data_IF_737384377379
#
_entry.id   IF_737384377379
#
_cell.length_a   1.000
_cell.length_b   1.000
_cell.length_c   1.000
_cell.angle_alpha   90.00
_cell.angle_beta   90.00
_cell.angle_gamma   90.00
#
_symmetry.space_group_name_H-M   'P 1'
#
loop_
_entity.id
_entity.type
_entity.pdbx_description
1 polymer ?
#
# COMPACT_ATOMS: atom_id res chain seq x y z
N UNK A 1 0.36 12.05 17.65
CA UNK A 1 0.96 10.41 17.40
C UNK A 1 -0.07 9.80 18.84
N UNK A 2 0.65 10.19 20.38
CA UNK A 2 0.88 9.62 21.74
C UNK A 2 -0.82 8.96 22.03
N UNK A 3 -1.67 9.92 21.41
CA UNK A 3 -3.07 9.69 21.93
C UNK A 3 -3.90 8.64 21.26
N UNK A 4 -3.53 8.07 20.00
CA UNK A 4 -4.28 7.19 18.89
C UNK A 4 -3.51 5.73 19.67
N UNK A 5 -2.76 5.37 20.45
CA UNK A 5 -2.13 4.13 20.47
C UNK A 5 -3.01 3.50 22.00
N UNK A 6 -3.22 4.87 22.86
CA UNK A 6 -3.65 4.49 24.31
C UNK A 6 -5.40 3.86 23.67
N UNK A 7 -6.50 4.14 23.06
CA UNK A 7 -7.63 3.42 22.86
C UNK A 7 -7.14 1.92 22.60
N UNK A 8 -6.14 1.47 21.54
CA UNK A 8 -5.90 0.70 20.95
C UNK A 8 -5.28 -0.48 21.91
N UNK A 9 -4.29 0.07 22.76
CA UNK A 9 -3.82 -0.72 24.17
C UNK A 9 -5.00 -0.54 25.05
N UNK A 10 -5.72 0.07 25.16
CA UNK A 10 -7.32 -0.51 25.93
C UNK A 10 -7.45 -1.71 25.82
N UNK A 11 -7.90 -1.39 24.44
CA UNK A 11 -8.94 -2.59 23.85
C UNK A 11 -8.19 -3.70 24.00
N UNK A 12 -6.81 -3.79 23.88
CA UNK A 12 -5.98 -5.05 23.32
C UNK A 12 -6.16 -5.46 24.68
N UNK A 13 -5.64 -4.92 26.16
CA UNK A 13 -5.67 -5.19 27.31
C UNK A 13 -6.80 -5.79 27.97
N UNK A 14 -8.13 -5.14 27.37
CA UNK A 14 -9.32 -5.87 27.84
C UNK A 14 -10.17 -7.37 27.22
N UNK A 15 -9.37 -7.16 26.12
CA UNK A 15 -9.63 -8.62 25.31
C UNK A 15 -8.72 -9.44 25.61
N UNK A 16 -7.54 -9.52 26.34
CA UNK A 16 -5.93 -10.24 26.53
C UNK A 16 -5.76 -10.52 25.54
N UNK A 17 -5.23 -9.59 24.48
CA UNK A 17 -4.35 -9.93 22.84
C UNK A 17 -3.11 -9.73 23.65
N UNK A 18 -2.34 -10.88 22.52
CA UNK A 18 -1.04 -10.47 22.45
C UNK A 18 -0.56 -9.90 21.48
N UNK A 19 -0.32 -8.95 20.76
CA UNK A 19 -0.29 -8.14 19.86
C UNK A 19 1.00 -7.36 19.78
N UNK A 20 2.19 -8.16 18.87
CA UNK A 20 3.58 -7.38 19.08
C UNK A 20 3.52 -5.66 18.30
N UNK A 21 4.73 -4.99 18.90
CA UNK A 21 4.53 -3.48 18.49
C UNK A 21 5.03 -2.99 17.33
N UNK A 22 5.50 -3.82 16.80
CA UNK A 22 5.25 -3.57 15.12
C UNK A 22 4.06 -4.18 14.40
N UNK A 23 3.43 -4.98 14.98
CA UNK A 23 2.16 -5.05 14.48
C UNK A 23 1.17 -3.99 14.82
N UNK A 24 1.25 -2.96 16.40
CA UNK A 24 0.63 -2.14 16.66
C UNK A 24 0.82 -0.29 15.50
N UNK A 25 2.10 -0.48 15.46
CA UNK A 25 2.32 0.90 14.10
C UNK A 25 1.33 0.06 12.66
N UNK A 26 1.55 -0.65 12.06
CA UNK A 26 1.36 -1.16 11.48
C UNK A 26 -0.38 -0.99 11.24
N UNK A 27 -1.43 -1.47 12.18
CA UNK A 27 -2.69 -1.17 12.63
C UNK A 27 -2.86 0.31 12.58
N UNK A 28 -2.33 0.92 13.29
CA UNK A 28 -1.92 2.17 13.40
C UNK A 28 -1.96 3.08 11.75
N UNK A 29 -1.09 2.52 10.96
CA UNK A 29 -0.93 3.18 9.95
C UNK A 29 -1.71 3.18 9.15
N UNK A 30 -2.48 1.83 8.99
CA UNK A 30 -3.62 1.09 8.08
C UNK A 30 -4.86 1.38 8.45
N UNK A 31 -4.78 1.91 9.42
CA UNK A 31 -6.20 2.49 9.93
C UNK A 31 -6.65 4.19 10.18
N UNK A 32 -5.45 4.96 9.53
CA UNK A 32 -5.55 5.83 8.84
C UNK A 32 -6.38 7.32 9.95
N UNK A 33 -6.31 6.31 11.15
CA UNK A 33 -6.89 6.91 12.35
C UNK A 33 -8.83 6.36 12.77
N UNK A 34 -9.29 6.26 11.79
CA UNK A 34 -10.29 5.10 12.38
C UNK A 34 -10.33 4.25 13.28
N UNK A 35 -10.89 4.52 14.50
CA UNK A 35 -10.74 3.33 15.37
C UNK A 35 -12.00 2.32 14.74
N UNK A 36 -12.89 2.05 13.88
CA UNK A 36 -13.53 0.97 13.67
C UNK A 36 -12.83 0.23 12.56
N UNK A 37 -11.50 1.02 11.94
CA UNK A 37 -11.15 0.00 10.82
C UNK A 37 -10.01 -0.74 11.61
N UNK A 38 -9.61 -0.04 12.99
CA UNK A 38 -8.25 -0.72 13.30
C UNK A 38 -8.79 -1.52 14.25
N UNK A 39 -10.11 -1.63 14.67
CA UNK A 39 -10.56 -2.69 15.64
C UNK A 39 -10.57 -4.03 14.48
N UNK A 40 -11.53 -3.93 13.58
CA UNK A 40 -11.98 -4.96 12.17
C UNK A 40 -10.40 -5.44 11.64
N UNK A 41 -8.96 -4.58 11.71
CA UNK A 41 -7.89 -5.55 11.74
C UNK A 41 -7.39 -6.35 12.78
N UNK A 42 -7.46 -5.76 13.59
CA UNK A 42 -6.94 -6.22 15.00
C UNK A 42 -7.81 -7.85 15.57
N UNK A 43 -9.11 -7.64 15.40
CA UNK A 43 -9.94 -8.76 15.21
C UNK A 43 -9.23 -10.06 13.84
N UNK A 44 -9.72 -9.71 12.65
CA UNK A 44 -9.20 -10.19 12.07
C UNK A 44 -7.85 -11.00 12.24
N UNK A 45 -7.08 -10.14 12.61
CA UNK A 45 -5.43 -10.98 13.01
C UNK A 45 -5.78 -11.66 13.90
N UNK A 46 -6.23 -11.43 14.90
CA UNK A 46 -6.61 -12.55 16.19
C UNK A 46 -7.49 -13.57 15.77
N UNK A 47 -8.19 -13.81 14.95
CA UNK A 47 -8.79 -15.41 14.12
C UNK A 47 -7.98 -16.10 13.46
N UNK A 48 -6.95 -15.32 12.93
CA UNK A 48 -6.22 -15.68 12.12
C UNK A 48 -4.92 -16.27 13.28
N UNK A 49 -4.60 -15.77 14.10
CA UNK A 49 -3.58 -16.16 15.23
C UNK A 49 -4.12 -17.39 15.63
N UNK A 50 -5.44 -17.74 16.29
CA UNK A 50 -5.19 -18.61 16.69
C UNK A 50 -5.64 -19.72 16.46
N UNK A 51 -5.16 -19.70 15.01
CA UNK A 51 -5.19 -20.86 13.87
C UNK A 51 -3.89 -20.96 13.36
N UNK A 52 -3.01 -21.53 14.29
CA UNK A 52 -1.66 -22.36 13.99
C UNK A 52 -0.64 -21.50 13.09
N UNK A 53 -0.32 -20.76 12.55
CA UNK A 53 0.62 -19.79 11.79
C UNK A 53 1.40 -18.86 12.66
N UNK A 54 2.05 -19.19 13.27
CA UNK A 54 3.35 -18.20 14.05
C UNK A 54 3.99 -17.65 12.99
N UNK A 55 4.15 -18.22 11.52
CA UNK A 55 4.63 -17.26 10.85
C UNK A 55 4.44 -16.21 9.92
N UNK A 56 3.17 -16.22 10.16
CA UNK A 56 1.97 -14.92 9.57
C UNK A 56 2.64 -13.19 9.42
N UNK A 57 3.86 -13.01 8.79
CA UNK A 57 4.36 -11.52 8.66
C UNK A 57 3.53 -11.46 7.33
N UNK A 58 1.94 -11.85 7.42
CA UNK A 58 1.06 -11.99 6.27
C UNK A 58 -0.14 -10.94 6.83
N UNK A 59 0.29 -9.95 7.36
CA UNK A 59 -0.32 -8.91 7.12
C UNK A 59 -0.63 -8.27 5.38
N UNK A 60 -1.34 -8.26 4.68
CA UNK A 60 -1.28 -8.02 3.15
C UNK A 60 0.24 -7.15 2.73
N UNK A 61 0.04 -6.23 3.91
CA UNK A 61 0.49 -4.72 3.79
C UNK A 61 2.07 -5.16 3.74
N UNK A 62 2.73 -5.88 4.57
CA UNK A 62 4.36 -6.15 4.42
C UNK A 62 4.71 -6.75 2.92
N UNK A 63 3.86 -7.49 2.80
CA UNK A 63 3.78 -7.64 0.87
C UNK A 63 3.64 -6.85 0.21
N UNK A 64 2.99 -5.77 0.51
CA UNK A 64 2.94 -4.65 -0.30
C UNK A 64 3.88 -4.01 -0.36
N UNK A 65 4.73 -3.73 1.00
CA UNK A 65 5.97 -2.62 1.05
C UNK A 65 7.15 -3.17 -0.42
N UNK A 66 7.35 -4.75 -0.47
CA UNK A 66 8.27 -5.31 -0.83
C UNK A 66 7.92 -5.26 -2.29
N UNK A 67 6.31 -5.20 -2.48
CA UNK A 67 6.11 -5.14 -3.69
C UNK A 67 6.32 -3.76 -4.37
N UNK A 68 6.16 -2.65 -3.58
CA UNK A 68 6.41 -1.57 -4.21
C UNK A 68 7.68 -1.24 -4.11
N UNK A 69 8.27 -2.04 -3.29
CA UNK A 69 10.26 -1.06 -3.84
C UNK A 69 10.22 -2.19 -5.00
N UNK A 70 9.87 -3.22 -5.37
CA UNK A 70 10.32 -4.04 -6.48
C UNK A 70 9.59 -2.83 -8.06
N UNK A 71 8.17 -2.80 -7.86
CA UNK A 71 8.12 -2.22 -8.77
C UNK A 71 8.72 -0.48 -8.75
N UNK A 72 8.89 -0.07 -8.36
CA UNK A 72 9.56 1.25 -7.77
C UNK A 72 11.19 1.40 -8.71
N UNK A 73 12.10 -0.27 -8.44
CA UNK A 73 13.13 -0.56 -9.07
C UNK A 73 12.47 -0.91 -10.71
N UNK A 74 11.65 -1.43 -10.96
CA UNK A 74 11.38 -1.34 -12.49
C UNK A 74 11.16 -0.46 -12.87
N UNK A 75 10.31 0.50 -12.81
CA UNK A 75 10.30 1.93 -13.23
C UNK A 75 11.35 2.60 -13.33
N UNK A 76 12.28 2.59 -12.59
CA UNK A 76 13.64 3.67 -12.53
C UNK A 76 14.79 3.02 -13.53
N UNK A 77 14.76 1.54 -13.33
CA UNK A 77 15.84 0.72 -14.02
C UNK A 77 15.66 0.20 -15.35
N UNK A 78 14.25 -0.41 -15.44
CA UNK A 78 14.02 -1.08 -16.58
C UNK A 78 13.19 -0.30 -17.94
N UNK A 79 13.42 -0.63 -19.04
CA UNK A 79 12.76 0.41 -20.53
C UNK A 79 11.21 -0.18 -20.14
N UNK A 80 10.50 1.33 -20.27
CA UNK A 80 9.18 1.66 -20.37
C UNK A 80 8.37 0.49 -20.62
N UNK A 81 8.26 -0.09 -21.75
CA UNK A 81 7.81 -1.78 -22.24
C UNK A 81 7.75 -3.22 -21.46
N UNK A 82 8.89 -3.26 -20.88
CA UNK A 82 9.52 -3.76 -19.80
C UNK A 82 8.83 -3.70 -18.55
N UNK A 83 8.90 -2.44 -17.68
CA UNK A 83 8.13 -1.76 -16.74
C UNK A 83 7.07 -2.15 -16.89
N UNK A 84 6.00 -2.15 -17.70
CA UNK A 84 4.82 -1.81 -18.13
C UNK A 84 4.00 -3.28 -17.81
N UNK A 85 4.69 -4.23 -18.57
CA UNK A 85 4.11 -5.90 -18.69
C UNK A 85 4.73 -6.04 -17.36
N UNK A 86 5.68 -5.73 -16.91
CA UNK A 86 6.14 -6.60 -15.66
C UNK A 86 5.20 -6.03 -13.98
N UNK A 87 4.95 -4.73 -14.07
CA UNK A 87 3.99 -3.79 -13.19
C UNK A 87 2.01 -4.78 -14.14
N UNK A 88 2.02 -4.81 -15.12
CA UNK A 88 0.48 -5.83 -15.34
C UNK A 88 0.33 -6.92 -14.84
N UNK A 89 1.64 -7.79 -14.94
CA UNK A 89 1.55 -9.28 -14.64
C UNK A 89 1.43 -9.03 -13.40
N UNK A 90 1.73 -8.75 -12.32
CA UNK A 90 1.93 -8.42 -10.62
C UNK A 90 0.68 -7.72 -10.22
N UNK A 91 0.25 -6.92 -10.96
CA UNK A 91 -0.84 -6.37 -10.56
C UNK A 91 -2.24 -6.99 -10.97
N UNK A 92 -2.38 -8.20 -11.58
CA UNK A 92 -2.88 -8.99 -12.25
C UNK A 92 -2.73 -10.42 -10.84
N UNK A 93 -1.42 -10.67 -10.63
CA UNK A 93 -1.37 -11.73 -9.92
C UNK A 93 -1.35 -11.67 -7.93
N UNK A 94 -1.27 -10.23 -7.62
CA UNK A 94 -1.05 -10.27 -6.61
C UNK A 94 -2.72 -9.30 -6.24
N UNK A 95 -3.68 -8.82 -7.27
CA UNK A 95 -4.98 -8.33 -6.96
C UNK A 95 -4.07 -6.65 -6.44
N UNK A 96 -3.21 -5.47 -6.76
CA UNK A 96 -3.12 -4.75 -6.73
C UNK A 96 -3.75 -3.37 -6.95
N UNK A 97 -4.16 -2.48 -6.54
CA UNK A 97 -4.77 -1.21 -7.41
C UNK A 97 -3.89 -0.49 -7.57
N UNK A 98 -4.20 0.51 -8.51
CA UNK A 98 -2.91 1.42 -9.58
C UNK A 98 -2.57 2.40 -8.56
N UNK A 99 -3.74 2.67 -7.55
CA UNK A 99 -3.58 4.06 -6.61
C UNK A 99 -2.76 3.83 -5.55
N UNK A 100 -3.10 2.60 -4.99
CA UNK A 100 -2.30 1.83 -3.65
C UNK A 100 -1.09 2.12 -4.74
N UNK A 101 -0.34 1.43 -5.27
CA UNK A 101 1.11 1.45 -6.31
C UNK A 101 1.62 2.91 -5.99
N UNK A 102 0.35 3.86 -6.88
CA UNK A 102 1.17 5.29 -6.84
C UNK A 102 1.30 6.25 -5.18
N UNK A 103 0.54 5.91 -4.44
CA UNK A 103 0.69 6.64 -3.05
C UNK A 103 1.86 6.09 -2.65
N UNK A 104 2.46 5.01 -2.76
CA UNK A 104 3.08 4.73 -1.43
C UNK A 104 4.68 4.54 -2.01
N UNK A 105 4.88 5.02 -3.38
CA UNK A 105 6.08 5.09 -4.03
C UNK A 105 6.83 6.33 -3.39
N UNK A 106 8.22 5.93 -2.88
CA UNK A 106 8.98 7.26 -2.25
C UNK A 106 9.50 7.79 -2.95
N UNK A 107 9.28 8.91 -4.05
CA UNK A 107 10.43 9.86 -4.51
C UNK A 107 10.97 10.98 -3.59
N UNK A 108 11.78 11.99 -4.26
CA UNK A 108 12.41 13.10 -3.73
C UNK A 108 11.18 14.17 -3.71
N UNK A 109 10.86 15.02 -2.65
CA UNK A 109 9.90 15.80 -2.87
C UNK A 109 9.65 16.95 -4.04
N UNK A 110 10.80 17.26 -4.77
CA UNK A 110 10.75 18.33 -5.86
C UNK A 110 9.32 17.21 -6.90
N UNK A 111 10.30 16.45 -7.54
CA UNK A 111 9.38 15.08 -8.18
C UNK A 111 7.93 14.71 -7.90
N UNK A 112 7.97 14.27 -6.66
CA UNK A 112 6.56 14.20 -5.61
C UNK A 112 5.29 15.10 -6.29
N UNK A 113 5.64 16.42 -6.46
CA UNK A 113 4.94 17.01 -6.59
C UNK A 113 4.14 16.98 -8.17
N UNK A 114 4.71 16.72 -8.83
CA UNK A 114 4.19 16.62 -10.50
C UNK A 114 3.69 14.89 -10.15
N UNK A 115 4.57 13.90 -9.42
CA UNK A 115 3.65 12.94 -9.58
C UNK A 115 2.32 12.43 -8.53
N UNK A 116 2.03 13.46 -7.78
CA UNK A 116 1.13 13.65 -7.27
C UNK A 116 -0.22 14.09 -8.19
N UNK A 117 -0.08 15.54 -8.85
CA UNK A 117 -0.91 16.10 -10.10
C UNK A 117 -1.34 14.77 -10.90
N UNK A 118 -0.75 14.36 -11.40
CA UNK A 118 -0.39 13.15 -12.56
C UNK A 118 -1.36 11.97 -11.70
N UNK A 119 -0.99 11.21 -10.72
CA UNK A 119 -2.33 10.72 -9.80
C UNK A 119 -3.27 10.94 -9.50
N UNK A 120 -3.80 12.15 -9.05
CA UNK A 120 -4.96 12.54 -9.28
C UNK A 120 -5.96 12.79 -10.57
N UNK A 121 -4.87 13.20 -11.73
CA UNK A 121 -5.62 12.63 -12.83
C UNK A 121 -5.94 11.49 -12.85
N UNK A 122 -5.41 10.69 -13.06
CA UNK A 122 -5.45 9.34 -13.29
C UNK A 122 -6.77 8.62 -12.29
N UNK A 123 -6.56 9.23 -11.01
CA UNK A 123 -7.59 8.89 -9.90
C UNK A 123 -9.13 9.35 -9.93
N UNK A 124 -8.95 10.73 -11.05
CA UNK A 124 -10.57 11.13 -11.37
C UNK A 124 -10.60 10.21 -12.60
N UNK A 125 -9.93 9.77 -13.89
CA UNK A 125 -10.19 9.21 -14.87
C UNK A 125 -10.41 7.65 -14.79
N UNK A 126 -10.04 7.18 -13.57
CA UNK A 126 -10.00 5.89 -12.97
C UNK A 126 -11.61 5.74 -12.70
N UNK A 127 -12.38 6.70 -12.01
CA UNK A 127 -14.06 6.91 -11.31
C UNK A 127 -14.93 6.78 -12.56
N UNK A 128 -14.34 6.94 -13.64
CA UNK A 128 -15.15 6.96 -15.31
C UNK A 128 -14.91 5.61 -15.52
N UNK A 129 -14.60 4.42 -15.21
CA UNK A 129 -14.35 3.18 -15.63
C UNK A 129 -13.39 3.21 -16.76
N UNK A 130 -12.17 4.09 -16.77
CA UNK A 130 -11.27 4.05 -18.23
C UNK A 130 -10.50 2.36 -17.68
N UNK A 131 -9.94 2.33 -18.84
CA UNK A 131 -8.84 1.07 -19.17
C UNK A 131 -7.80 1.48 -18.23
N UNK A 132 -7.39 0.28 -17.19
CA UNK A 132 -6.62 0.14 -16.49
C UNK A 132 -4.79 -0.10 -16.72
N UNK A 133 -5.04 -0.31 -18.13
CA UNK A 133 -3.67 -1.06 -19.03
C UNK A 133 -3.00 0.53 -19.37
N UNK A 134 -4.83 1.48 -19.80
CA UNK A 134 -4.15 3.09 -20.56
C UNK A 134 -3.55 4.11 -19.57
N UNK A 135 -3.98 3.86 -18.75
CA UNK A 135 -3.90 4.19 -17.30
C UNK A 135 -2.17 3.69 -16.51
N UNK A 136 -2.10 2.66 -16.21
CA UNK A 136 -0.74 2.14 -16.06
C UNK A 136 0.60 2.60 -16.89
N UNK A 137 0.12 2.96 -18.35
CA UNK A 137 0.76 3.01 -19.29
C UNK A 137 1.13 4.83 -18.95
N UNK A 138 -0.05 5.31 -18.44
CA UNK A 138 0.33 6.87 -18.38
C UNK A 138 1.34 7.26 -16.69
N UNK A 139 0.91 6.47 -16.06
CA UNK A 139 1.83 6.39 -14.60
C UNK A 139 3.38 6.29 -14.98
N UNK A 140 3.30 5.39 -15.83
CA UNK A 140 5.40 4.72 -16.21
C UNK A 140 5.74 5.99 -16.87
N UNK A 141 4.64 6.55 -17.67
CA UNK A 141 5.44 7.77 -18.54
C UNK A 141 5.49 8.82 -17.44
N UNK A 142 5.19 9.14 -16.46
CA UNK A 142 4.63 10.50 -15.61
C UNK A 142 6.42 9.94 -14.98
N UNK A 143 6.84 8.81 -13.99
CA UNK A 143 8.32 8.85 -13.83
C UNK A 143 9.08 8.68 -14.46
N UNK A 144 9.11 8.03 -15.90
CA UNK A 144 9.89 8.23 -16.76
C UNK A 144 10.60 9.74 -17.30
N UNK A 145 9.20 10.20 -17.31
CA UNK A 145 9.29 11.79 -17.76
C UNK A 145 9.99 12.70 -16.67
N UNK A 146 9.83 12.60 -15.88
CA UNK A 146 10.44 12.65 -13.95
C UNK A 146 12.04 13.11 -13.56
N UNK A 147 12.28 11.59 -14.56
CA UNK A 147 13.84 11.37 -14.27
C UNK A 147 14.87 11.81 -15.02
N UNK A 148 14.22 13.00 -15.76
CA UNK A 148 14.99 14.03 -16.67
C UNK A 148 15.13 15.54 -16.34
#
# INVERSE_FOLDING_TARGET
>A
MITRLFWLKHVISAEELVVPENDLKAVVRLSNGDMRKALNICNQHIWLHSRYLKKLRTCALEILCLDIEQISYWLLNEPFTISCERISEIKAKKGLALVDIGREIKMPPEVRVQLINELADIEYMLTFACNGKLQLGSLTGSLVATDK
#
